data_IF_590498452518
#
_entry.id   IF_590498452518
#
_cell.length_a   1.000
_cell.length_b   1.000
_cell.length_c   1.000
_cell.angle_alpha   90.00
_cell.angle_beta   90.00
_cell.angle_gamma   90.00
#
_symmetry.space_group_name_H-M   'P 1'
#
loop_
_entity.id
_entity.type
_entity.pdbx_description
1 polymer ?
#
# COMPACT_ATOMS: atom_id res chain seq x y z
N UNK A 1 -13.18 1.46 -1.89
CA UNK A 1 -12.06 1.38 -2.27
C UNK A 1 -12.43 0.62 -3.49
N UNK A 2 -11.39 1.90 -4.68
CA UNK A 2 -11.38 1.28 -5.63
C UNK A 2 -10.11 0.44 -5.94
N UNK A 3 -10.16 -1.04 -5.88
CA UNK A 3 -8.65 -1.68 -5.91
C UNK A 3 -8.52 -2.66 -6.82
N UNK A 4 -6.98 -2.47 -8.01
CA UNK A 4 -6.66 -2.46 -9.20
C UNK A 4 -5.25 -3.29 -8.73
N UNK A 5 -5.55 -4.38 -9.61
CA UNK A 5 -4.01 -5.48 -8.84
C UNK A 5 -3.46 -5.47 -11.13
N UNK A 6 -2.48 -5.23 -10.89
CA UNK A 6 -1.35 -5.66 -12.35
C UNK A 6 -0.44 -6.33 -12.16
N UNK A 7 -0.02 -7.37 -12.92
CA UNK A 7 1.11 -7.53 -13.42
C UNK A 7 1.85 -7.83 -14.35
N UNK A 8 3.34 -7.85 -14.03
CA UNK A 8 4.09 -7.26 -15.22
C UNK A 8 4.93 -8.86 -15.56
N UNK A 9 5.02 -8.88 -15.94
CA UNK A 9 5.73 -10.69 -16.23
C UNK A 9 6.00 -11.80 -15.11
N UNK A 10 4.07 -10.87 -15.38
CA UNK A 10 3.41 -12.53 -14.16
C UNK A 10 2.01 -12.43 -14.12
N UNK A 11 1.65 -13.10 -14.03
CA UNK A 11 0.28 -13.54 -14.38
C UNK A 11 -0.74 -13.18 -12.67
N UNK A 12 -1.70 -12.71 -12.56
CA UNK A 12 -2.22 -12.22 -11.32
C UNK A 12 -3.36 -13.59 -11.24
N UNK A 13 -3.04 -14.53 -10.69
CA UNK A 13 -3.53 -16.01 -10.43
C UNK A 13 -4.70 -14.73 -9.21
N UNK A 14 -6.23 -15.88 -9.32
CA UNK A 14 -7.25 -15.77 -8.41
C UNK A 14 -6.67 -15.51 -7.18
N UNK A 15 -5.77 -16.73 -6.73
CA UNK A 15 -5.18 -16.88 -5.26
C UNK A 15 -4.28 -15.38 -4.67
N UNK A 16 -3.78 -15.40 -5.66
CA UNK A 16 -2.48 -14.22 -5.74
C UNK A 16 -3.19 -12.87 -5.32
N UNK A 17 -4.29 -12.35 -6.04
CA UNK A 17 -5.49 -11.74 -6.00
C UNK A 17 -6.46 -11.60 -4.66
N UNK A 18 -6.80 -12.51 -4.19
CA UNK A 18 -7.47 -12.55 -2.79
C UNK A 18 -6.30 -12.70 -1.65
N UNK A 19 -5.28 -13.14 -1.94
CA UNK A 19 -4.32 -12.38 -1.13
C UNK A 19 -4.14 -10.94 -0.73
N UNK A 20 -3.86 -10.29 -1.90
CA UNK A 20 -2.97 -8.95 -1.87
C UNK A 20 -4.57 -7.95 -1.56
N UNK A 21 -5.67 -8.63 -1.73
CA UNK A 21 -6.97 -7.60 -1.40
C UNK A 21 -7.28 -8.22 0.39
N UNK A 22 -7.72 -9.35 0.71
CA UNK A 22 -7.29 -9.58 2.07
C UNK A 22 -6.22 -8.41 2.73
N UNK A 23 -4.74 -8.36 2.34
CA UNK A 23 -3.47 -7.60 3.45
C UNK A 23 -4.25 -6.29 3.15
N UNK A 24 -5.31 -5.33 1.87
CA UNK A 24 -4.86 -4.35 1.93
C UNK A 24 -6.23 -3.86 2.57
N UNK A 25 -7.11 -4.56 2.69
CA UNK A 25 -8.49 -5.04 3.52
C UNK A 25 -8.23 -4.27 4.45
N UNK A 26 -6.85 -4.96 5.56
CA UNK A 26 -7.02 -4.22 6.90
C UNK A 26 -6.46 -2.51 7.35
N UNK A 27 -5.70 -1.97 6.23
CA UNK A 27 -5.91 -0.71 5.42
C UNK A 27 -6.78 0.18 5.91
N UNK A 28 -8.13 -0.59 4.87
CA UNK A 28 -8.98 0.25 4.71
C UNK A 28 -10.20 0.05 5.35
N UNK A 29 -9.45 -0.84 6.56
CA UNK A 29 -10.19 -0.54 8.18
C UNK A 29 -9.93 0.19 8.64
N UNK A 30 -9.05 0.57 8.75
CA UNK A 30 -8.07 1.61 9.61
C UNK A 30 -8.38 2.85 9.37
N UNK A 31 -8.26 3.12 8.13
CA UNK A 31 -8.11 4.65 7.36
C UNK A 31 -9.14 4.75 5.92
N UNK A 32 -10.46 5.11 6.38
CA UNK A 32 -11.40 5.12 5.32
C UNK A 32 -11.22 6.06 4.92
N UNK A 33 -10.60 6.87 4.16
CA UNK A 33 -10.51 7.88 3.39
C UNK A 33 -9.86 7.58 2.45
N UNK A 34 -9.72 6.01 2.27
CA UNK A 34 -8.73 5.63 1.03
C UNK A 34 -9.60 5.54 -0.29
N UNK A 35 -9.29 6.29 -1.39
CA UNK A 35 -10.10 6.09 -2.62
C UNK A 35 -9.91 4.99 -3.31
N UNK A 36 -8.46 5.14 -3.88
CA UNK A 36 -8.08 4.28 -5.15
C UNK A 36 -6.89 3.88 -4.09
N UNK A 37 -6.68 2.50 -4.69
CA UNK A 37 -5.47 1.34 -4.31
C UNK A 37 -5.12 0.94 -5.70
N UNK A 38 -3.40 1.49 -5.76
CA UNK A 38 -3.17 0.62 -7.18
C UNK A 38 -1.93 0.00 -6.94
N UNK A 39 -2.04 -1.52 -7.36
CA UNK A 39 -0.97 -2.33 -6.45
C UNK A 39 -0.61 -2.77 -8.16
N UNK A 40 0.88 -2.90 -8.44
CA UNK A 40 1.38 -3.54 -9.35
C UNK A 40 2.70 -4.63 -8.77
N UNK A 41 2.71 -5.94 -9.53
CA UNK A 41 3.17 -7.10 -9.40
C UNK A 41 3.96 -6.83 -10.33
N UNK A 42 5.49 -7.43 -9.99
CA UNK A 42 6.40 -7.61 -10.78
C UNK A 42 7.43 -8.72 -10.91
N UNK A 43 8.27 -9.26 -11.34
CA UNK A 43 9.48 -10.39 -11.70
C UNK A 43 10.28 -9.53 -12.42
N UNK A 44 11.34 -9.30 -11.67
CA UNK A 44 12.38 -8.88 -12.43
C UNK A 44 13.60 -9.61 -12.58
N UNK A 45 14.20 -9.13 -13.64
CA UNK A 45 15.57 -10.19 -14.05
C UNK A 45 17.11 -9.46 -12.86
N UNK A 46 16.58 -9.83 -11.57
CA UNK A 46 17.81 -9.04 -11.29
C UNK A 46 18.58 -10.23 -10.76
N UNK A 47 20.00 -10.54 -10.50
CA UNK A 47 21.59 -11.33 -10.46
C UNK A 47 20.41 -11.53 -8.61
N UNK A 48 20.46 -10.56 -7.96
CA UNK A 48 20.30 -10.61 -6.56
C UNK A 48 18.53 -11.38 -6.48
N UNK A 49 18.42 -12.74 -6.20
CA UNK A 49 17.27 -13.52 -5.99
C UNK A 49 15.77 -12.46 -4.94
N UNK A 50 16.59 -11.63 -4.00
CA UNK A 50 15.73 -11.36 -3.41
C UNK A 50 15.28 -10.38 -3.34
N UNK A 51 15.64 -9.35 -4.92
CA UNK A 51 15.12 -8.25 -5.39
C UNK A 51 14.19 -8.71 -6.76
N UNK A 52 13.87 -10.03 -7.12
CA UNK A 52 13.21 -10.54 -8.23
C UNK A 52 11.65 -9.90 -8.09
N UNK A 53 11.27 -10.65 -7.12
CA UNK A 53 10.11 -10.84 -6.73
C UNK A 53 9.18 -9.12 -6.28
N UNK A 54 8.64 -8.36 -7.27
CA UNK A 54 8.56 -6.75 -6.19
C UNK A 54 6.98 -6.58 -6.69
N UNK A 55 6.34 -5.86 -5.19
CA UNK A 55 5.18 -5.29 -4.94
C UNK A 55 5.55 -4.09 -5.20
N UNK A 56 4.46 -2.66 -5.84
CA UNK A 56 4.85 -1.48 -5.67
C UNK A 56 2.90 -1.60 -5.35
N UNK A 57 3.16 0.03 -4.43
CA UNK A 57 1.34 0.35 -4.30
C UNK A 57 1.31 1.49 -4.26
N UNK A 58 0.32 2.42 -4.65
CA UNK A 58 0.03 3.36 -4.79
C UNK A 58 -1.31 3.98 -3.89
N UNK A 59 -1.63 4.44 -3.16
CA UNK A 59 -3.20 4.50 -2.50
C UNK A 59 -3.28 6.43 -2.49
N UNK A 60 -4.57 6.60 -3.03
CA UNK A 60 -5.24 7.86 -3.32
C UNK A 60 -6.49 7.96 -1.82
N UNK A 61 -5.52 9.14 -1.23
CA UNK A 61 -5.77 9.96 0.04
C UNK A 61 -6.29 11.20 -0.61
N UNK A 62 -7.33 11.63 0.36
CA UNK A 62 -7.96 12.83 0.12
C UNK A 62 -6.51 13.83 0.86
N UNK A 63 -5.99 14.51 -0.76
CA UNK A 63 -5.25 15.64 -0.41
C UNK A 63 -3.95 15.56 -0.79
N UNK A 64 -3.53 13.98 -0.69
CA UNK A 64 -2.08 13.57 -1.36
C UNK A 64 -2.56 11.98 -1.45
N UNK A 65 -1.18 11.15 -2.03
CA UNK A 65 -0.76 10.44 -2.68
C UNK A 65 0.28 9.42 -1.72
N UNK A 66 -0.38 8.52 -1.34
CA UNK A 66 1.02 7.40 -0.95
C UNK A 66 1.28 6.55 -1.36
N UNK A 67 2.37 6.14 -1.41
CA UNK A 67 3.22 5.06 -2.43
C UNK A 67 4.35 4.49 -1.36
N UNK A 68 4.49 3.10 -1.76
CA UNK A 68 5.49 2.20 -0.97
C UNK A 68 6.15 0.84 -2.28
N UNK A 69 6.85 0.40 -2.01
CA UNK A 69 7.47 -0.82 -2.70
C UNK A 69 7.94 -1.57 -1.86
N UNK A 70 8.43 -2.79 -2.55
CA UNK A 70 9.22 -4.23 -1.59
C UNK A 70 9.64 -4.91 -2.92
N UNK A 71 10.63 -5.59 -2.48
CA UNK A 71 10.92 -6.94 -3.60
C UNK A 71 12.02 -7.68 -2.37
N UNK A 72 11.35 -9.05 -2.62
CA UNK A 72 11.58 -10.08 -2.05
C UNK A 72 11.86 -11.78 -3.15
N UNK A 73 12.39 -12.47 -2.41
CA UNK A 73 12.80 -13.64 -3.41
C UNK A 73 11.46 -14.39 -3.79
N UNK A 74 10.36 -14.46 -2.59
CA UNK A 74 8.97 -14.82 -2.44
C UNK A 74 8.02 -13.16 -2.66
N UNK A 75 7.28 -13.19 -3.57
CA UNK A 75 6.05 -12.60 -3.61
C UNK A 75 4.97 -11.99 -2.78
N UNK A 76 4.87 -13.58 -1.89
CA UNK A 76 3.69 -13.31 -0.73
C UNK A 76 4.57 -12.11 0.17
N UNK A 77 5.93 -12.92 0.36
CA UNK A 77 6.47 -12.02 1.17
C UNK A 77 6.71 -10.82 1.07
N UNK A 78 7.10 -10.17 -0.28
CA UNK A 78 7.01 -9.05 -0.65
C UNK A 78 5.83 -7.95 -0.61
N UNK A 79 4.43 -8.66 -0.52
CA UNK A 79 3.26 -7.94 -0.06
C UNK A 79 3.01 -7.86 1.04
N UNK A 80 3.38 -8.67 2.00
CA UNK A 80 3.74 -8.93 3.36
C UNK A 80 4.03 -7.22 4.27
N UNK A 81 5.34 -7.31 3.52
CA UNK A 81 6.47 -5.88 3.66
C UNK A 81 5.93 -4.60 2.88
N UNK A 82 5.39 -4.35 1.46
CA UNK A 82 4.88 -3.94 1.05
C UNK A 82 3.12 -3.15 1.81
N UNK A 83 2.25 -4.11 2.31
CA UNK A 83 1.34 -3.69 3.37
C UNK A 83 1.79 -3.00 4.99
N UNK A 84 2.76 -3.42 5.74
CA UNK A 84 2.97 -3.04 6.68
C UNK A 84 4.27 -1.77 6.48
N UNK A 85 4.46 -1.85 5.06
CA UNK A 85 5.19 -0.35 4.89
C UNK A 85 4.33 0.85 4.67
N UNK A 86 2.77 0.67 4.06
CA UNK A 86 1.68 1.16 3.72
C UNK A 86 0.71 1.55 4.98
N UNK A 87 0.68 0.93 5.90
CA UNK A 87 0.49 0.61 7.19
C UNK A 87 0.80 1.67 8.01
N UNK A 88 2.35 2.02 8.14
CA UNK A 88 3.16 3.14 8.71
C UNK A 88 2.56 4.23 8.10
N UNK A 89 2.80 4.28 6.46
CA UNK A 89 2.66 5.85 6.04
C UNK A 89 0.87 5.96 6.46
N UNK A 90 0.27 5.42 6.47
CA UNK A 90 -1.27 5.62 6.70
C UNK A 90 -1.64 6.22 7.80
N UNK A 91 -0.28 5.39 9.08
CA UNK A 91 -0.50 5.96 10.27
C UNK A 91 -0.10 7.43 10.58
N UNK A 92 0.99 8.01 9.99
CA UNK A 92 1.59 9.00 9.45
C UNK A 92 0.53 10.13 9.03
N UNK A 93 -0.07 9.78 7.93
CA UNK A 93 -0.87 10.28 7.31
C UNK A 93 -2.29 11.04 8.16
N UNK A 94 -2.40 10.40 9.27
CA UNK A 94 -3.88 9.98 9.86
C UNK A 94 -3.19 11.09 11.15
N UNK A 95 -1.86 10.73 11.65
CA UNK A 95 -1.57 11.68 13.08
C UNK A 95 -1.67 13.26 12.39
N UNK A 96 -0.68 13.22 11.33
CA UNK A 96 -1.19 14.16 10.86
C UNK A 96 -2.02 15.37 10.53
N UNK A 97 -2.92 14.97 9.95
CA UNK A 97 -4.21 15.13 9.80
C UNK A 97 -4.92 15.56 11.31
N UNK A 98 -5.04 14.47 12.07
CA UNK A 98 -5.07 14.68 14.05
C UNK A 98 -4.14 16.48 14.09
N UNK A 99 -3.03 15.92 14.24
CA UNK A 99 -2.40 17.36 14.83
C UNK A 99 -2.53 18.31 14.04
N UNK A 100 -2.83 18.60 12.67
CA UNK A 100 -3.91 19.65 11.94
C UNK A 100 -4.76 20.26 12.73
N UNK A 101 -5.93 19.50 13.06
CA UNK A 101 -6.70 19.79 13.23
C UNK A 101 -6.64 20.33 14.52
N UNK A 102 -5.81 19.73 16.05
CA UNK A 102 -5.53 20.01 16.80
C UNK A 102 -5.20 21.34 16.97
N UNK A 103 -4.45 21.90 16.23
CA UNK A 103 -3.39 22.94 15.89
C UNK A 103 -4.29 24.02 15.54
N UNK A 104 -5.75 23.58 14.60
CA UNK A 104 -6.64 24.66 14.45
C UNK A 104 -7.64 24.66 15.23
N UNK A 105 -7.94 24.30 16.39
CA UNK A 105 -9.07 24.31 17.23
C UNK A 105 -8.03 25.40 18.26
N UNK A 106 -7.07 24.60 18.72
CA UNK A 106 -5.87 25.55 19.42
C UNK A 106 -6.03 27.14 19.38
N UNK A 107 -6.17 27.01 17.50
CA UNK A 107 -5.83 28.85 16.91
C UNK A 107 -7.23 29.40 17.32
N UNK A 108 -8.00 28.74 17.29
CA UNK A 108 -9.79 29.58 17.12
C UNK A 108 -10.14 29.69 18.63
N UNK A 109 -9.70 29.15 19.44
CA UNK A 109 -9.53 29.74 21.08
C UNK A 109 -9.09 30.45 21.32
#
# INVERSE_FOLDING_TARGET
MNLTISGHHLDVTPALRSYVTAKLDRINRHFDQVVDVKVLLSVENQKEKEKRQRAECRIGVKGNDLFAESAHEDLYAAVDELVDKLDRQVAKHKEKLQSHDRAAAKHLM
#
